data_IF_027818689194
#
_entry.id   IF_027818689194
#
_cell.length_a   1.000
_cell.length_b   1.000
_cell.length_c   1.000
_cell.angle_alpha   90.00
_cell.angle_beta   90.00
_cell.angle_gamma   90.00
#
_symmetry.space_group_name_H-M   'P 1'
#
loop_
_entity.id
_entity.type
_entity.pdbx_description
1 polymer ?
#
# COMPACT_ATOMS: atom_id res chain seq x y z
N UNK A 1 -6.22 -1.11 11.70
CA UNK A 1 -6.31 -1.63 9.90
C UNK A 1 -4.93 -2.84 9.78
N UNK A 2 -5.53 -4.37 9.05
CA UNK A 2 -4.79 -4.99 8.74
C UNK A 2 -3.43 -4.42 7.72
N UNK A 3 -2.08 -4.66 8.05
CA UNK A 3 -1.48 -4.69 7.05
C UNK A 3 -0.60 -6.19 6.50
N UNK A 4 -0.44 -5.90 5.55
CA UNK A 4 -0.03 -6.98 4.67
C UNK A 4 1.42 -6.52 3.69
N UNK A 5 2.42 -7.13 3.74
CA UNK A 5 3.53 -6.42 2.89
C UNK A 5 3.63 -7.54 1.41
N UNK A 6 3.41 -6.58 0.34
CA UNK A 6 3.56 -7.42 -1.37
C UNK A 6 4.85 -8.13 -1.25
N UNK A 7 4.74 -9.26 -1.89
CA UNK A 7 5.75 -9.99 -2.48
C UNK A 7 5.31 -10.03 -3.61
N UNK A 8 6.53 -10.91 -4.64
CA UNK A 8 6.48 -10.73 -5.92
C UNK A 8 5.46 -11.71 -6.80
N UNK A 9 4.75 -12.26 -5.73
CA UNK A 9 3.66 -13.19 -6.49
C UNK A 9 2.26 -12.22 -6.08
N UNK A 10 1.99 -11.77 -7.02
CA UNK A 10 0.78 -10.82 -7.05
C UNK A 10 -0.40 -11.87 -6.85
N UNK A 11 -0.81 -13.25 -7.20
CA UNK A 11 -2.15 -13.91 -7.42
C UNK A 11 -1.95 -14.18 -5.59
N UNK A 12 -0.74 -14.32 -4.87
CA UNK A 12 -0.92 -14.51 -3.20
C UNK A 12 -1.39 -13.27 -2.53
N UNK A 13 -0.94 -12.41 -2.93
CA UNK A 13 -1.15 -11.12 -2.57
C UNK A 13 -2.25 -10.40 -2.89
N UNK A 14 -3.48 -11.23 -3.76
CA UNK A 14 -4.80 -10.69 -3.80
C UNK A 14 -5.29 -11.43 -2.90
N UNK A 15 -4.76 -12.78 -2.99
CA UNK A 15 -6.02 -13.84 -2.21
C UNK A 15 -5.77 -13.46 -0.31
N UNK A 16 -4.83 -12.71 -0.05
CA UNK A 16 -3.95 -12.46 1.11
C UNK A 16 -5.07 -11.07 1.54
N UNK A 17 -5.18 -10.47 0.24
CA UNK A 17 -5.99 -9.10 0.57
C UNK A 17 -7.58 -9.30 0.56
N UNK A 18 -7.91 -10.36 -0.07
CA UNK A 18 -9.30 -10.63 0.41
C UNK A 18 -9.83 -11.36 1.27
N UNK A 19 -8.77 -12.31 1.91
CA UNK A 19 -9.04 -13.08 3.17
C UNK A 19 -8.96 -12.30 4.58
N UNK A 20 -8.32 -10.83 4.73
CA UNK A 20 -7.82 -10.17 5.54
C UNK A 20 -9.13 -10.03 6.49
N UNK A 21 -9.54 -9.81 7.36
CA UNK A 21 -10.44 -9.20 8.13
C UNK A 21 -10.49 -7.72 8.26
N UNK A 22 -11.41 -7.15 7.66
CA UNK A 22 -11.76 -5.68 7.97
C UNK A 22 -11.33 -4.58 7.39
N UNK A 23 -10.29 -3.42 7.29
CA UNK A 23 -9.69 -2.42 6.39
C UNK A 23 -8.33 -3.04 6.30
N UNK A 24 -7.41 -2.81 4.94
CA UNK A 24 -6.60 -3.04 4.45
C UNK A 24 -5.33 -2.62 4.26
N UNK A 25 -4.17 -2.33 4.33
CA UNK A 25 -3.27 -1.39 3.99
C UNK A 25 -2.24 -2.75 3.29
N UNK A 26 -1.99 -2.46 2.04
CA UNK A 26 -0.54 -3.00 1.19
C UNK A 26 0.63 -2.13 0.97
N UNK A 27 1.97 -2.45 1.72
CA UNK A 27 2.53 -1.81 2.08
C UNK A 27 3.65 -2.41 0.58
N UNK A 28 4.02 -1.74 -0.31
CA UNK A 28 4.76 -1.72 -1.67
C UNK A 28 6.24 -2.01 -1.32
N UNK A 29 6.87 -2.95 -0.82
CA UNK A 29 8.51 -2.83 -0.56
C UNK A 29 9.60 -2.65 -1.50
N UNK A 30 10.72 -2.11 -1.54
CA UNK A 30 11.95 -1.85 -2.10
C UNK A 30 12.36 -3.04 -3.01
N UNK A 31 11.94 -4.41 -2.50
CA UNK A 31 12.20 -5.27 -3.18
C UNK A 31 11.29 -5.71 -4.11
N UNK A 32 10.13 -5.57 -4.62
CA UNK A 32 9.34 -5.78 -5.68
C UNK A 32 9.93 -5.14 -7.09
N UNK A 33 9.82 -5.87 -7.73
CA UNK A 33 10.29 -6.04 -9.62
C UNK A 33 9.16 -5.06 -10.16
N UNK A 34 9.71 -4.33 -10.78
CA UNK A 34 9.30 -2.76 -11.45
C UNK A 34 7.82 -3.90 -12.01
N UNK A 35 7.50 -4.49 -12.46
CA UNK A 35 6.12 -5.20 -13.15
C UNK A 35 5.37 -5.44 -11.99
N UNK A 36 5.60 -6.07 -10.67
CA UNK A 36 5.50 -6.70 -9.86
C UNK A 36 4.25 -5.41 -9.31
N UNK A 37 4.86 -4.53 -8.73
CA UNK A 37 5.05 -3.28 -8.12
C UNK A 37 3.55 -2.63 -8.89
N UNK A 38 3.97 -2.61 -9.93
CA UNK A 38 2.73 -1.91 -11.22
C UNK A 38 1.71 -2.54 -11.10
N UNK A 39 1.70 -4.18 -11.10
CA UNK A 39 0.15 -5.09 -10.90
C UNK A 39 -0.52 -5.00 -9.70
N UNK A 40 0.56 -4.80 -8.74
CA UNK A 40 -0.20 -4.53 -6.73
C UNK A 40 -0.68 -3.35 -7.05
N UNK A 41 -0.45 -2.12 -7.25
CA UNK A 41 -0.74 -0.80 -7.21
C UNK A 41 -1.64 -0.98 -8.44
N UNK A 42 -2.04 -1.66 -9.74
CA UNK A 42 -3.28 -1.53 -10.89
C UNK A 42 -4.67 -2.30 -9.66
N UNK A 43 -4.12 -3.08 -8.89
CA UNK A 43 -5.16 -4.11 -8.16
C UNK A 43 -5.93 -3.23 -7.14
N UNK A 44 -5.42 -2.15 -6.22
CA UNK A 44 -5.55 -1.61 -5.20
C UNK A 44 -7.10 -0.95 -5.88
N UNK A 45 -7.68 -0.57 -6.68
CA UNK A 45 -8.51 0.31 -7.17
C UNK A 45 -9.84 -0.75 -7.33
N UNK A 46 -9.43 -2.06 -7.87
CA UNK A 46 -10.48 -3.34 -7.69
C UNK A 46 -10.60 -3.39 -7.13
N UNK A 47 -9.54 -4.05 -6.13
CA UNK A 47 -9.78 -4.71 -4.78
C UNK A 47 -10.73 -4.34 -3.89
N UNK A 48 -10.86 -2.42 -3.83
CA UNK A 48 -11.23 -1.54 -2.71
C UNK A 48 -12.89 -1.28 -3.28
N UNK A 49 -13.12 -1.95 -4.89
CA UNK A 49 -14.70 -1.72 -5.05
C UNK A 49 -14.33 -3.52 -4.51
N UNK A 50 -14.23 -4.22 -4.85
CA UNK A 50 -14.57 -5.85 -3.96
C UNK A 50 -14.88 -5.91 -2.79
N UNK A 51 -13.97 -5.17 -2.22
CA UNK A 51 -13.81 -5.34 -0.81
C UNK A 51 -14.68 -4.84 0.49
N UNK A 52 -15.62 -3.57 -0.38
CA UNK A 52 -16.68 -2.85 -0.04
C UNK A 52 -17.63 -3.67 1.32
N UNK A 53 -18.12 -3.15 2.51
CA UNK A 53 -17.52 -2.11 3.14
C UNK A 53 -16.09 -1.99 3.62
N UNK A 54 -15.35 -2.72 3.75
CA UNK A 54 -14.08 -2.73 4.15
C UNK A 54 -13.24 -1.84 3.04
N UNK A 55 -12.30 -1.35 3.39
CA UNK A 55 -10.99 -0.01 2.74
C UNK A 55 -10.08 -1.12 2.54
N UNK A 56 -9.24 -0.66 1.38
CA UNK A 56 -8.01 -1.31 0.75
C UNK A 56 -7.59 0.21 -0.01
N UNK A 57 -6.14 0.41 0.37
CA UNK A 57 -5.41 0.89 0.47
C UNK A 57 -4.05 0.52 0.35
N UNK A 58 -2.90 1.51 0.04
CA UNK A 58 -1.16 0.91 -0.28
C UNK A 58 -0.64 1.86 0.05
N UNK A 59 0.65 1.63 0.46
CA UNK A 59 1.74 2.49 0.89
C UNK A 59 2.87 2.07 -0.24
N UNK A 60 3.35 2.98 -1.19
CA UNK A 60 4.11 2.60 -2.05
C UNK A 60 5.55 2.74 -1.80
N UNK A 61 6.83 2.46 -1.44
CA UNK A 61 7.56 2.82 -0.76
C UNK A 61 9.11 2.70 -1.61
N UNK A 62 9.19 4.02 -1.92
CA UNK A 62 10.89 3.94 -2.95
C UNK A 62 12.13 4.00 -2.12
N UNK A 63 12.68 3.61 -2.83
CA UNK A 63 13.87 3.68 -2.53
C UNK A 63 14.78 4.70 -1.54
N UNK A 64 15.36 4.55 0.06
CA UNK A 64 15.67 5.34 0.71
C UNK A 64 14.54 6.26 1.97
N UNK A 65 13.05 5.60 1.56
CA UNK A 65 12.34 6.14 2.41
C UNK A 65 12.37 5.78 3.33
N UNK A 66 12.20 6.74 4.86
CA UNK A 66 12.85 6.69 5.97
C UNK A 66 11.49 5.28 6.41
N UNK A 67 11.46 4.51 7.41
CA UNK A 67 10.69 4.15 8.03
C UNK A 67 9.88 4.78 9.32
N UNK A 68 9.73 5.90 10.07
CA UNK A 68 9.53 6.30 10.41
C UNK A 68 8.12 7.28 9.12
N UNK A 69 8.62 7.67 8.39
CA UNK A 69 7.39 8.30 7.05
C UNK A 69 6.67 7.31 6.73
N UNK A 70 6.92 5.82 6.48
CA UNK A 70 6.31 4.85 6.44
C UNK A 70 5.10 4.61 7.47
N UNK A 71 5.51 4.78 8.40
CA UNK A 71 4.80 4.83 9.29
C UNK A 71 3.60 5.85 9.64
N UNK A 72 3.86 7.32 9.59
CA UNK A 72 3.38 8.22 9.21
C UNK A 72 1.88 8.10 8.35
N UNK A 73 2.56 7.45 7.16
CA UNK A 73 1.44 7.12 5.55
C UNK A 73 0.57 6.23 6.41
N UNK A 74 1.01 5.22 6.48
CA UNK A 74 0.29 4.16 7.59
C UNK A 74 -0.90 5.05 8.55
N UNK A 75 -0.36 5.41 9.45
CA UNK A 75 -1.24 6.00 10.94
C UNK A 75 -2.58 6.99 9.81
N UNK A 76 -2.30 8.13 8.88
CA UNK A 76 -2.91 8.28 7.95
C UNK A 76 -4.11 7.80 7.60
N UNK A 77 -3.49 6.74 6.93
CA UNK A 77 -4.59 6.17 5.80
C UNK A 77 -5.73 5.39 7.37
N UNK A 78 -4.67 5.07 8.34
CA UNK A 78 -5.72 4.37 9.39
C UNK A 78 -6.83 5.12 10.34
N UNK A 79 -6.46 6.54 10.21
CA UNK A 79 -7.15 7.39 10.28
C UNK A 79 -8.52 8.31 9.70
N UNK A 80 -8.24 7.76 8.53
CA UNK A 80 -9.08 8.57 7.64
C UNK A 80 -10.46 7.35 7.31
N UNK A 81 -11.59 8.02 7.66
CA UNK A 81 -12.76 7.37 7.30
C UNK A 81 -13.47 7.18 5.81
N UNK A 82 -13.21 7.77 5.11
CA UNK A 82 -14.00 7.83 3.74
C UNK A 82 -12.42 7.52 2.31
N UNK A 83 -11.65 7.39 3.00
CA UNK A 83 -10.26 7.16 2.14
C UNK A 83 -10.00 5.48 1.63
N UNK A 84 -10.33 5.01 0.51
CA UNK A 84 -10.09 3.56 -0.43
C UNK A 84 -9.90 3.84 -2.05
N UNK A 85 -9.37 2.57 -1.85
CA UNK A 85 -8.48 2.49 -3.24
C UNK A 85 -7.13 2.82 -3.43
N UNK A 86 -6.87 3.95 -2.80
CA UNK A 86 -5.89 5.09 -2.46
C UNK A 86 -4.23 4.28 -2.64
N UNK A 87 -3.21 4.67 -3.77
CA UNK A 87 -1.71 4.26 -3.46
C UNK A 87 -1.06 5.43 -2.97
N UNK A 88 -0.41 5.77 -1.45
CA UNK A 88 0.55 7.00 -1.45
C UNK A 88 2.02 6.26 -1.69
N UNK A 89 2.26 7.23 -2.73
CA UNK A 89 3.57 7.04 -3.29
C UNK A 89 4.78 7.81 -2.35
N UNK A 90 5.57 6.92 -1.77
CA UNK A 90 6.84 7.59 -1.09
C UNK A 90 8.17 7.84 -1.77
N UNK A 91 8.70 8.96 -1.81
CA UNK A 91 10.22 9.20 -2.10
C UNK A 91 10.96 9.55 -1.14
N UNK A 92 12.00 9.51 -1.05
CA UNK A 92 13.15 9.78 -0.03
C UNK A 92 13.00 11.26 -0.39
N UNK A 93 13.64 11.86 0.95
CA UNK A 93 13.16 13.16 1.18
C UNK A 93 14.59 14.08 0.06
N UNK A 94 14.56 14.88 -1.11
CA UNK A 94 15.80 15.42 -1.64
C UNK A 94 16.24 16.10 -0.57
N UNK A 95 17.39 16.29 0.22
CA UNK A 95 18.13 17.25 0.61
C UNK A 95 17.70 18.72 0.19
N UNK A 96 16.88 19.89 1.36
CA UNK A 96 17.10 21.05 0.79
C UNK A 96 18.13 21.04 -0.29
N UNK A 97 18.36 21.81 -1.38
CA UNK A 97 19.25 22.28 -2.30
C UNK A 97 19.52 24.26 -1.57
N UNK A 98 20.58 23.88 -0.92
CA UNK A 98 20.74 25.56 -0.17
C UNK A 98 21.69 26.09 -1.17
#
# INVERSE_FOLDING_TARGET
MTRIEATADCPALLEAVRAAPGDVVVVLGTDLGVLERALASAAIGPLAIERTPARVNAVDCGAGVAAADVARALAFLEAADCTTGQVLVLSARSAPTA
#
